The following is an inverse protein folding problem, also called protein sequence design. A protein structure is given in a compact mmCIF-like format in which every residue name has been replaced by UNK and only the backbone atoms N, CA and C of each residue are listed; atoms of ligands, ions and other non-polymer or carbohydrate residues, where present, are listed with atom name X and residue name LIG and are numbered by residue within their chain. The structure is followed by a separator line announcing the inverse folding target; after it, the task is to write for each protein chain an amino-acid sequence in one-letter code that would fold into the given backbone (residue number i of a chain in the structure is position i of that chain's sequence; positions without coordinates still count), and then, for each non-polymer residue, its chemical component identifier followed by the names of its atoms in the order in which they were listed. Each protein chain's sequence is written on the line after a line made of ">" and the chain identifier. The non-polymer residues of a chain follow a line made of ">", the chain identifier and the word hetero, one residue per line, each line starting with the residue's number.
data_IF_089478551341
#
_entry.id   IF_089478551341
#
_cell.length_a   1.000
_cell.length_b   1.000
_cell.length_c   1.000
_cell.angle_alpha   90.00
_cell.angle_beta   90.00
_cell.angle_gamma   90.00
#
_symmetry.space_group_name_H-M   'P 1'
#
loop_
_entity.id
_entity.type
_entity.pdbx_description
1 polymer ?
#
# COMPACT_ATOMS: atom_id res chain seq x y z
N UNK A 1 13.47 -0.13 -26.25
CA UNK A 1 13.39 -0.52 -24.91
C UNK A 1 12.84 -1.49 -24.02
N UNK A 2 13.59 -1.99 -22.94
CA UNK A 2 13.70 -3.10 -22.62
C UNK A 2 12.97 -2.65 -20.79
N UNK A 3 11.85 -3.17 -20.52
CA UNK A 3 12.00 -2.23 -18.82
C UNK A 3 11.51 -3.46 -18.19
N UNK A 4 12.85 -3.50 -16.92
CA UNK A 4 12.43 -4.61 -16.30
C UNK A 4 11.88 -4.67 -15.50
N UNK A 5 10.65 -5.89 -15.60
CA UNK A 5 9.33 -6.23 -15.02
C UNK A 5 9.93 -6.79 -13.46
N UNK A 6 9.63 -6.18 -12.27
CA UNK A 6 9.74 -6.73 -11.21
C UNK A 6 8.52 -8.15 -10.67
N UNK A 7 9.50 -8.95 -10.73
CA UNK A 7 8.65 -10.28 -10.19
C UNK A 7 7.37 -11.28 -10.47
N UNK A 8 7.06 -11.65 -11.86
CA UNK A 8 6.23 -12.61 -11.87
C UNK A 8 4.87 -12.14 -11.77
N UNK A 9 3.97 -10.90 -11.91
CA UNK A 9 2.86 -11.19 -12.50
C UNK A 9 2.03 -10.51 -13.61
N UNK A 10 1.28 -11.22 -14.64
CA UNK A 10 1.19 -10.34 -15.47
C UNK A 10 0.20 -9.44 -15.12
N UNK A 11 1.14 -7.81 -15.35
CA UNK A 11 0.43 -7.17 -15.11
C UNK A 11 -0.08 -6.31 -16.96
N UNK A 12 -1.15 -6.50 -16.85
CA UNK A 12 -1.74 -5.28 -17.45
C UNK A 12 -1.27 -3.97 -18.22
N UNK A 13 -0.66 -3.57 -18.87
CA UNK A 13 -0.29 -2.33 -18.72
C UNK A 13 -1.19 -0.60 -18.64
N UNK A 14 -2.39 -1.16 -18.74
CA UNK A 14 -3.70 -0.41 -18.30
C UNK A 14 -4.55 -0.51 -16.93
N UNK A 15 -3.87 -1.07 -16.40
CA UNK A 15 -4.38 -1.51 -14.95
C UNK A 15 -3.29 -1.34 -13.53
N UNK A 16 -3.82 -0.20 -12.94
CA UNK A 16 -3.13 0.41 -11.72
C UNK A 16 -2.67 -0.97 -11.29
N UNK A 17 -1.48 -1.80 -10.82
CA UNK A 17 -1.24 -2.63 -10.31
C UNK A 17 -1.64 -2.90 -8.48
N UNK A 18 -2.49 -2.05 -8.11
CA UNK A 18 -2.95 -1.85 -6.94
C UNK A 18 -4.22 -1.20 -7.05
N UNK A 19 -5.34 -1.88 -6.72
CA UNK A 19 -6.96 -1.24 -6.07
C UNK A 19 -6.89 -0.47 -4.77
N UNK A 20 -5.49 -0.50 -4.11
CA UNK A 20 -5.68 0.26 -2.51
C UNK A 20 -5.09 1.66 -2.88
N UNK A 21 -5.38 2.11 -1.85
CA UNK A 21 -4.70 4.02 -1.41
C UNK A 21 -3.23 3.75 -1.50
N UNK A 22 -2.36 4.37 -2.47
CA UNK A 22 -1.08 4.10 -2.30
C UNK A 22 -0.29 5.73 -1.74
N UNK A 23 0.60 5.07 -1.28
CA UNK A 23 0.91 6.13 -0.40
C UNK A 23 2.78 6.25 -0.80
N UNK A 24 3.23 7.05 -0.77
CA UNK A 24 4.30 7.47 -1.66
C UNK A 24 5.92 7.46 -0.62
N UNK A 25 5.58 7.97 0.69
CA UNK A 25 6.36 7.92 2.21
C UNK A 25 5.51 6.81 3.03
N UNK A 26 6.85 6.65 4.09
CA UNK A 26 6.17 5.97 5.04
C UNK A 26 5.60 6.54 6.30
N UNK A 27 6.10 8.18 5.90
CA UNK A 27 5.34 8.95 6.94
C UNK A 27 4.21 9.27 6.15
N UNK A 28 3.35 9.53 5.11
CA UNK A 28 2.43 9.82 4.66
C UNK A 28 1.50 8.32 5.22
N UNK A 29 2.34 7.40 5.30
CA UNK A 29 0.91 5.82 5.15
C UNK A 29 1.53 6.25 6.80
N UNK A 30 1.93 6.77 7.74
CA UNK A 30 1.80 6.61 9.18
C UNK A 30 0.71 7.60 9.71
N UNK A 31 1.01 8.53 9.06
CA UNK A 31 0.06 10.03 9.83
C UNK A 31 -1.53 9.21 9.05
N UNK A 32 -2.08 9.00 8.17
CA UNK A 32 -3.03 8.50 7.58
C UNK A 32 -3.67 7.22 8.81
N UNK A 33 -2.44 6.33 9.33
CA UNK A 33 -2.54 4.81 10.31
C UNK A 33 -3.04 6.03 11.58
N UNK A 34 -2.18 7.29 11.94
CA UNK A 34 -2.78 7.87 13.02
C UNK A 34 -3.95 8.75 13.06
N UNK A 35 -4.62 9.02 11.92
CA UNK A 35 -5.95 9.50 11.86
C UNK A 35 -7.11 8.74 11.71
N UNK A 36 -6.72 7.19 11.15
CA UNK A 36 -7.56 6.39 11.07
C UNK A 36 -7.73 5.83 12.74
N UNK A 37 -6.84 5.83 13.25
CA UNK A 37 -6.60 5.40 14.70
C UNK A 37 -7.34 6.14 15.55
N UNK A 38 -7.52 7.16 16.06
CA UNK A 38 -8.25 8.41 16.42
C UNK A 38 -9.35 8.83 15.66
N UNK A 39 -9.95 8.32 14.45
CA UNK A 39 -11.28 8.38 14.12
C UNK A 39 -12.07 7.03 14.45
N UNK A 40 -11.06 5.75 13.98
CA UNK A 40 -12.20 4.16 13.91
C UNK A 40 -10.91 3.52 14.80
N UNK A 41 -11.46 3.81 16.22
CA UNK A 41 -10.31 3.03 17.25
C UNK A 41 -10.31 1.51 17.55
N UNK A 42 -11.48 0.77 17.05
CA UNK A 42 -11.07 -0.58 16.64
C UNK A 42 -10.11 -1.19 15.68
N UNK A 43 -9.48 -0.90 15.15
CA UNK A 43 -8.83 -1.39 14.24
C UNK A 43 -7.46 -1.27 13.89
N UNK A 44 -6.36 -2.19 14.41
CA UNK A 44 -5.22 -2.31 14.15
C UNK A 44 -4.82 -1.93 12.83
N UNK A 45 -4.08 -0.52 12.16
CA UNK A 45 -3.97 -0.51 10.88
C UNK A 45 -2.07 -0.29 10.97
N UNK A 46 -1.58 -1.37 9.85
CA UNK A 46 0.16 -1.00 9.41
C UNK A 46 0.29 -0.98 8.61
N UNK A 47 1.53 -0.21 7.87
CA UNK A 47 2.43 0.43 6.62
C UNK A 47 2.49 -0.86 6.39
N UNK A 48 2.45 -1.60 5.16
CA UNK A 48 3.90 -2.40 4.74
C UNK A 48 3.91 -1.85 3.07
N UNK A 49 5.31 -1.92 2.48
CA UNK A 49 5.42 -1.78 1.26
C UNK A 49 5.14 -2.91 0.54
N UNK A 50 4.65 -2.03 -0.72
CA UNK A 50 4.26 -3.77 -1.76
C UNK A 50 5.22 -4.19 -2.67
N UNK A 51 5.29 -5.07 -2.67
CA UNK A 51 6.38 -5.81 -3.75
C UNK A 51 5.92 -5.70 -5.39
N UNK A 52 4.58 -5.55 -5.44
CA UNK A 52 4.27 -5.58 -6.86
C UNK A 52 4.10 -4.11 -7.28
N UNK A 53 3.63 -2.72 -6.89
CA UNK A 53 3.73 -1.98 -7.29
C UNK A 53 4.54 -0.60 -6.34
N UNK A 54 5.75 -1.19 -5.58
CA UNK A 54 7.07 -0.34 -5.15
C UNK A 54 6.50 0.90 -4.01
N UNK A 55 4.86 0.69 -3.48
CA UNK A 55 4.82 2.28 -2.50
C UNK A 55 3.98 1.26 -1.52
N UNK A 56 4.00 2.44 -0.36
CA UNK A 56 3.50 1.99 1.00
C UNK A 56 2.18 1.65 0.55
N UNK A 57 1.07 0.94 1.46
CA UNK A 57 -0.50 0.68 1.26
C UNK A 57 -0.64 0.07 3.19
N UNK A 58 -1.56 0.78 3.53
CA UNK A 58 -2.03 0.28 4.60
C UNK A 58 -2.94 -1.27 4.65
N UNK A 59 -2.51 -2.02 5.92
CA UNK A 59 -3.68 -3.47 6.15
C UNK A 59 -4.03 -3.06 7.31
N UNK A 60 -5.51 -3.51 7.58
CA UNK A 60 -6.10 -4.25 8.88
C UNK A 60 -5.25 -5.08 9.26
N UNK A 61 -4.72 -5.37 10.33
CA UNK A 61 -4.58 -6.41 10.92
C UNK A 61 -5.58 -6.57 12.25
N UNK A 62 -6.05 -7.43 11.90
CA UNK A 62 -7.52 -8.68 13.11
C UNK A 62 -6.07 -9.34 13.05
N UNK A 63 -6.38 -8.81 14.78
CA UNK A 63 -5.62 -9.74 15.99
C UNK A 63 -6.82 -10.88 15.80
#
# INVERSE_FOLDING_TARGET
>A
MRYKTVAGKNVNPFEPPCKKAIYHTREDAEEMIRHIRETRVTRDIRAYKCKVCGFWHLTSSRK
#
